data_IF_620168534294
#
_entry.id   IF_620168534294
#
_cell.length_a   1.000
_cell.length_b   1.000
_cell.length_c   1.000
_cell.angle_alpha   90.00
_cell.angle_beta   90.00
_cell.angle_gamma   90.00
#
_symmetry.space_group_name_H-M   'P 1'
#
loop_
_entity.id
_entity.type
_entity.pdbx_description
1 polymer ?
#
# COMPACT_ATOMS: atom_id res chain seq x y z
N UNK A 1 23.56 6.90 -44.14
CA UNK A 1 22.17 6.85 -43.47
C UNK A 1 23.29 7.72 -41.73
N UNK A 2 22.66 8.92 -41.79
CA UNK A 2 23.24 9.54 -40.98
C UNK A 2 22.84 9.83 -39.64
N UNK A 3 23.63 9.67 -38.74
CA UNK A 3 22.91 9.71 -36.95
C UNK A 3 22.97 11.21 -36.32
N UNK A 4 22.14 12.04 -37.52
CA UNK A 4 21.99 13.03 -37.17
C UNK A 4 21.58 13.61 -35.60
N UNK A 5 22.26 13.80 -34.48
CA UNK A 5 22.04 14.68 -33.49
C UNK A 5 21.18 14.50 -32.63
N UNK A 6 20.88 13.53 -31.59
CA UNK A 6 20.33 14.12 -30.64
C UNK A 6 20.51 15.25 -29.73
N UNK A 7 19.51 16.23 -30.00
CA UNK A 7 19.52 17.49 -29.08
C UNK A 7 19.70 17.42 -28.00
N UNK A 8 20.88 17.73 -27.33
CA UNK A 8 21.32 17.66 -25.91
C UNK A 8 20.24 17.66 -25.17
N UNK A 9 19.39 19.16 -25.08
CA UNK A 9 18.42 19.76 -24.39
C UNK A 9 17.20 18.88 -24.08
N UNK A 10 16.98 17.77 -25.44
CA UNK A 10 16.27 16.88 -24.93
C UNK A 10 16.66 15.56 -23.83
N UNK A 11 17.98 15.25 -24.34
CA UNK A 11 18.62 14.53 -23.05
C UNK A 11 18.26 14.78 -21.77
N UNK A 12 18.64 16.18 -21.73
CA UNK A 12 18.90 16.72 -20.19
C UNK A 12 17.47 16.79 -19.85
N UNK A 13 16.41 16.63 -20.46
CA UNK A 13 15.08 17.27 -19.66
C UNK A 13 14.43 15.93 -19.29
N UNK A 14 14.78 14.86 -20.76
CA UNK A 14 14.12 13.64 -20.12
C UNK A 14 14.88 12.64 -18.99
N UNK A 15 16.08 12.68 -18.21
CA UNK A 15 16.90 12.60 -17.15
C UNK A 15 16.56 13.27 -16.42
N UNK A 16 16.43 14.36 -15.87
CA UNK A 16 15.57 15.11 -14.89
C UNK A 16 14.38 14.71 -14.78
N UNK A 17 13.60 14.34 -15.95
CA UNK A 17 12.46 13.91 -15.74
C UNK A 17 12.60 13.07 -14.43
N UNK A 18 13.14 11.48 -15.05
CA UNK A 18 13.09 10.11 -15.17
C UNK A 18 13.84 10.47 -13.58
N UNK A 19 14.33 11.07 -12.92
CA UNK A 19 15.25 11.30 -11.65
C UNK A 19 14.44 11.97 -10.75
N UNK A 20 13.23 13.00 -11.46
CA UNK A 20 12.25 13.60 -10.37
C UNK A 20 11.43 12.07 -10.11
N UNK A 21 10.98 11.82 -10.99
CA UNK A 21 10.08 9.86 -10.74
C UNK A 21 10.45 9.29 -9.90
N UNK A 22 11.53 9.14 -10.05
CA UNK A 22 12.70 8.30 -9.06
C UNK A 22 12.48 8.46 -7.79
N UNK A 23 13.09 9.35 -7.41
CA UNK A 23 13.08 10.63 -6.15
C UNK A 23 11.70 10.53 -5.52
N UNK A 24 10.40 10.60 -6.27
CA UNK A 24 9.18 10.62 -5.67
C UNK A 24 8.68 9.41 -5.24
N UNK A 25 9.14 8.08 -6.04
CA UNK A 25 8.61 6.88 -6.48
C UNK A 25 9.44 6.21 -5.14
N UNK A 26 10.47 6.46 -4.54
CA UNK A 26 11.48 5.93 -3.43
C UNK A 26 10.94 6.85 -1.98
N UNK A 27 10.31 8.03 -1.92
CA UNK A 27 10.15 8.79 -0.85
C UNK A 27 8.97 8.43 -0.61
N UNK A 28 7.64 7.88 -1.50
CA UNK A 28 6.43 7.05 -1.32
C UNK A 28 6.70 6.22 -0.65
N UNK A 29 7.29 4.92 -1.06
CA UNK A 29 7.55 3.61 -0.38
C UNK A 29 7.88 3.80 0.40
N UNK A 30 8.89 4.48 1.12
CA UNK A 30 9.35 4.94 2.63
C UNK A 30 8.22 5.25 3.17
N UNK A 31 6.86 6.19 3.06
CA UNK A 31 5.83 6.56 3.39
C UNK A 31 5.18 5.36 3.43
N UNK A 32 5.23 4.63 2.59
CA UNK A 32 4.17 3.20 2.48
C UNK A 32 4.62 2.29 4.06
N UNK A 33 6.07 2.46 3.93
CA UNK A 33 6.61 0.99 4.56
C UNK A 33 6.30 1.38 6.30
N UNK A 34 5.96 3.06 6.82
CA UNK A 34 5.73 3.33 7.87
C UNK A 34 4.29 3.31 7.87
N UNK A 35 3.33 3.06 6.87
CA UNK A 35 1.70 3.02 7.34
C UNK A 35 1.43 1.66 7.29
N UNK A 36 2.50 -0.04 6.64
CA UNK A 36 2.39 -0.51 7.25
C UNK A 36 2.64 -1.52 8.26
N UNK A 37 3.98 -0.24 8.51
CA UNK A 37 4.09 -0.68 10.23
C UNK A 37 3.41 -0.39 11.36
N UNK A 38 2.53 0.92 10.81
CA UNK A 38 1.34 1.43 11.71
C UNK A 38 0.39 1.10 11.72
N UNK A 39 -0.10 -0.24 10.83
CA UNK A 39 -1.50 -0.88 10.41
C UNK A 39 -0.93 -2.42 11.95
N UNK A 40 -0.03 -2.79 11.61
CA UNK A 40 0.65 -3.64 12.43
C UNK A 40 0.43 -3.59 14.11
N UNK A 41 0.88 -2.11 14.29
CA UNK A 41 0.55 -1.40 15.55
C UNK A 41 -0.81 -1.71 15.51
N UNK A 42 -1.57 -1.35 14.34
CA UNK A 42 -3.10 -0.82 15.32
C UNK A 42 -3.67 -2.23 15.45
N UNK A 43 -3.49 -2.97 14.17
CA UNK A 43 -4.19 -4.77 14.16
C UNK A 43 -3.81 -5.07 16.15
N UNK A 44 -2.51 -4.90 16.42
CA UNK A 44 -2.55 -5.29 17.91
C UNK A 44 -3.23 -4.57 19.29
N UNK A 45 -3.44 -3.54 18.83
CA UNK A 45 -4.93 -3.00 19.77
C UNK A 45 -6.12 -3.48 19.16
N UNK A 46 -6.76 -4.02 18.36
CA UNK A 46 -8.30 -4.79 18.01
C UNK A 46 -8.27 -6.05 18.03
N UNK A 47 -9.19 -6.21 19.03
CA UNK A 47 -9.90 -7.19 19.85
C UNK A 47 -10.72 -8.17 19.07
N UNK A 48 -10.40 -9.70 18.68
CA UNK A 48 -11.19 -10.35 17.60
C UNK A 48 -10.74 -11.56 16.83
N UNK A 49 -11.19 -12.50 16.90
CA UNK A 49 -11.10 -13.66 15.98
C UNK A 49 -11.78 -13.40 14.66
N UNK A 50 -10.90 -13.13 13.75
CA UNK A 50 -11.54 -13.10 12.47
C UNK A 50 -10.15 -13.22 11.29
N UNK A 51 -10.69 -14.96 10.72
CA UNK A 51 -9.40 -14.95 9.94
C UNK A 51 -9.36 -13.78 8.54
N UNK A 52 -10.21 -12.69 8.42
CA UNK A 52 -9.92 -11.44 7.28
C UNK A 52 -8.74 -10.82 8.30
N UNK A 53 -8.96 -11.08 9.48
CA UNK A 53 -7.87 -9.85 10.57
C UNK A 53 -6.73 -10.92 10.64
N UNK A 54 -6.58 -12.07 10.68
CA UNK A 54 -5.34 -12.50 11.09
C UNK A 54 -4.60 -12.86 9.68
N UNK A 55 -5.16 -12.97 8.41
CA UNK A 55 -4.83 -12.97 6.83
C UNK A 55 -4.30 -11.43 6.31
N UNK A 56 -4.52 -10.49 6.92
CA UNK A 56 -4.18 -9.12 7.10
C UNK A 56 -2.74 -9.12 6.74
N UNK A 57 -1.97 -9.59 7.60
CA UNK A 57 -0.55 -9.58 7.57
C UNK A 57 0.09 -10.05 6.29
N UNK A 58 -0.63 -11.35 6.20
CA UNK A 58 0.03 -11.88 4.35
C UNK A 58 0.02 -11.13 3.11
N UNK A 59 -0.98 -10.23 3.40
CA UNK A 59 -1.64 -9.30 2.44
C UNK A 59 -0.34 -7.96 2.56
N UNK A 60 -0.18 -7.00 3.65
CA UNK A 60 0.73 -6.81 3.69
C UNK A 60 1.97 -7.23 3.23
N UNK A 61 2.64 -8.30 3.80
CA UNK A 61 3.74 -8.76 3.74
C UNK A 61 4.04 -8.78 2.04
N UNK A 62 2.82 -9.02 1.09
CA UNK A 62 2.71 -9.55 -0.08
C UNK A 62 3.43 -8.12 -0.67
N UNK A 63 2.76 -7.24 -0.34
CA UNK A 63 2.80 -5.60 -0.80
C UNK A 63 4.32 -4.77 -0.55
N UNK A 64 4.77 -5.87 0.90
CA UNK A 64 6.22 -4.93 1.13
C UNK A 64 7.26 -5.65 0.29
N UNK A 65 7.41 -6.89 -0.38
CA UNK A 65 7.93 -7.44 -1.07
C UNK A 65 8.00 -7.17 -2.06
N UNK A 66 6.66 -6.24 -3.28
CA UNK A 66 6.49 -5.85 -4.74
C UNK A 66 7.14 -4.41 -4.42
N UNK A 67 6.84 -3.64 -3.42
CA UNK A 67 6.96 -2.41 -3.24
C UNK A 67 8.90 -2.18 -2.48
N UNK A 68 9.51 -3.19 -2.04
CA UNK A 68 10.65 -3.38 -2.12
C UNK A 68 11.43 -3.59 -3.47
N UNK A 69 10.80 -4.64 -4.33
CA UNK A 69 11.17 -4.36 -5.53
C UNK A 69 11.30 -3.07 -6.59
N UNK A 70 10.36 -2.58 -5.85
CA UNK A 70 10.57 -1.26 -7.33
C UNK A 70 11.44 -0.43 -6.46
N UNK A 71 11.57 -0.47 -5.86
CA UNK A 71 12.77 0.63 -4.67
C UNK A 71 14.19 0.38 -5.57
N UNK A 72 14.24 -1.32 -5.59
CA UNK A 72 15.79 -1.65 -5.47
C UNK A 72 16.42 -1.71 -7.27
N UNK A 73 15.20 -1.92 -8.18
CA UNK A 73 15.15 -1.53 -9.37
C UNK A 73 15.11 -0.12 -10.54
N UNK A 74 15.89 0.29 -10.01
CA UNK A 74 15.48 1.82 -11.27
C UNK A 74 15.18 1.88 -12.33
N UNK A 75 14.95 0.89 -13.30
CA UNK A 75 14.08 0.70 -14.51
C UNK A 75 12.34 0.23 -14.31
N UNK A 76 12.28 0.21 -12.87
CA UNK A 76 10.67 -0.02 -12.23
C UNK A 76 10.19 1.51 -11.86
N UNK A 77 10.93 2.36 -11.92
CA UNK A 77 10.81 3.92 -10.99
C UNK A 77 10.68 4.50 -11.86
N UNK A 78 9.48 4.06 -12.98
CA UNK A 78 8.30 4.40 -14.05
C UNK A 78 7.25 5.82 -13.65
N UNK A 79 6.90 6.57 -14.26
CA UNK A 79 5.74 7.24 -13.68
C UNK A 79 4.27 6.44 -13.35
N UNK A 80 4.27 5.87 -14.52
CA UNK A 80 2.73 4.48 -14.46
C UNK A 80 2.97 3.83 -13.13
N UNK A 81 4.46 3.23 -12.64
CA UNK A 81 4.53 2.36 -11.45
C UNK A 81 3.99 3.42 -10.50
N UNK A 82 4.72 4.82 -10.16
CA UNK A 82 4.44 5.55 -9.59
C UNK A 82 2.54 6.02 -8.95
N UNK A 83 2.25 5.85 -10.10
CA UNK A 83 0.60 5.96 -9.72
C UNK A 83 -0.02 4.80 -9.18
N UNK A 84 0.52 3.75 -9.47
CA UNK A 84 0.17 2.41 -9.00
C UNK A 84 0.66 2.73 -7.15
N UNK A 85 1.62 2.94 -6.97
CA UNK A 85 2.41 3.05 -5.28
C UNK A 85 1.73 3.98 -4.83
N UNK A 86 1.34 5.03 -5.46
CA UNK A 86 0.23 5.93 -5.06
C UNK A 86 -1.26 5.34 -4.80
N UNK A 87 -1.59 4.67 -5.04
CA UNK A 87 -3.07 4.03 -5.19
C UNK A 87 -2.88 2.67 -3.71
N UNK A 88 -2.12 2.02 -3.70
CA UNK A 88 -1.40 1.27 -2.50
C UNK A 88 -1.22 1.79 -1.24
N UNK A 89 -0.76 3.10 -1.60
CA UNK A 89 -0.76 4.54 -0.06
C UNK A 89 -2.01 4.28 0.46
N UNK A 90 -2.83 5.25 -0.15
CA UNK A 90 -4.13 5.75 0.21
C UNK A 90 -4.74 4.32 0.54
N UNK A 91 -4.84 3.22 0.07
CA UNK A 91 -5.57 2.06 0.49
C UNK A 91 -4.89 2.03 1.86
N UNK A 92 -3.56 1.90 1.96
CA UNK A 92 -2.89 1.14 2.98
C UNK A 92 -3.69 2.79 4.44
N UNK A 93 -3.56 3.10 4.28
CA UNK A 93 -4.15 5.01 5.30
C UNK A 93 -5.43 4.49 5.30
N UNK A 94 -6.35 3.88 4.71
CA UNK A 94 -7.64 3.62 4.53
C UNK A 94 -7.83 2.29 5.80
N UNK A 95 -7.25 1.33 5.77
CA UNK A 95 -6.80 0.38 6.57
C UNK A 95 -6.50 1.10 7.33
N UNK A 96 -5.09 1.39 7.99
CA UNK A 96 -4.96 1.93 9.20
C UNK A 96 -6.45 2.16 9.99
N UNK A 97 -6.85 3.81 8.94
CA UNK A 97 -7.83 4.44 9.83
C UNK A 97 -9.07 3.44 9.89
N UNK A 98 -9.18 2.43 9.33
CA UNK A 98 -10.20 1.59 9.64
C UNK A 98 -9.91 0.82 10.76
N UNK A 99 -8.48 0.32 11.06
CA UNK A 99 -8.09 -0.30 12.33
C UNK A 99 -8.45 0.67 13.57
N UNK A 100 -7.50 1.54 13.66
CA UNK A 100 -7.94 2.83 14.61
C UNK A 100 -8.84 3.03 14.78
N UNK A 101 -9.72 3.35 14.18
CA UNK A 101 -11.47 3.28 14.38
C UNK A 101 -12.29 2.06 15.17
N UNK A 102 -11.75 1.18 14.56
CA UNK A 102 -12.08 -0.09 15.09
C UNK A 102 -11.66 -0.05 16.81
N UNK A 103 -10.62 -0.10 17.24
CA UNK A 103 -9.43 0.01 18.49
C UNK A 103 -10.69 0.84 19.08
N UNK A 104 -10.68 2.12 18.57
CA UNK A 104 -11.60 2.94 19.11
C UNK A 104 -13.04 2.47 19.37
N UNK A 105 -13.90 2.02 18.76
CA UNK A 105 -14.80 1.60 19.41
C UNK A 105 -15.40 0.59 20.25
N UNK A 106 -13.90 -0.02 20.05
CA UNK A 106 -13.94 -1.34 21.19
C UNK A 106 -13.61 -1.15 22.01
N UNK A 107 -12.75 0.25 22.99
CA UNK A 107 -12.27 0.83 23.88
C UNK A 107 -14.08 1.48 24.43
N UNK A 108 -14.78 2.18 23.40
CA UNK A 108 -15.86 2.90 23.85
C UNK A 108 -16.98 1.47 24.35
N UNK A 109 -17.11 0.36 23.67
CA UNK A 109 -17.78 -0.51 23.85
C UNK A 109 -17.34 -1.17 25.31
N UNK A 110 -15.85 -1.45 25.48
CA UNK A 110 -15.62 -1.99 26.76
C UNK A 110 -15.94 -1.52 27.88
N UNK A 111 -16.05 -0.36 27.59
CA UNK A 111 -16.68 0.71 29.03
C UNK A 111 -17.93 0.51 29.37
N UNK A 112 -18.84 0.00 28.17
CA UNK A 112 -20.22 -0.44 28.30
C UNK A 112 -20.24 -2.06 28.68
N UNK A 113 -20.83 -2.52 29.41
CA UNK A 113 -21.04 -3.96 30.23
C UNK A 113 -21.47 -4.92 28.99
N UNK A 114 -21.54 -4.70 27.90
CA UNK A 114 -21.95 -5.32 26.58
C UNK A 114 -21.02 -5.30 25.28
N UNK A 115 -19.89 -5.74 25.25
CA UNK A 115 -19.18 -5.77 24.36
C UNK A 115 -19.11 -6.82 23.28
N UNK A 116 -19.20 -6.88 22.25
CA UNK A 116 -19.08 -8.19 21.12
C UNK A 116 -17.79 -7.65 19.89
N UNK A 117 -16.58 -8.84 20.20
CA UNK A 117 -15.47 -8.88 19.33
C UNK A 117 -15.62 -9.01 18.05
N UNK A 118 -14.70 -8.57 16.94
CA UNK A 118 -14.78 -8.31 15.80
C UNK A 118 -14.73 -9.83 15.66
N UNK A 119 -15.90 -10.48 15.08
CA UNK A 119 -16.36 -11.76 14.47
C UNK A 119 -15.84 -12.01 12.87
N UNK A 120 -15.68 -13.09 12.51
CA UNK A 120 -15.70 -13.61 10.86
C UNK A 120 -17.54 -13.29 10.33
N UNK A 121 -17.70 -12.55 9.05
CA UNK A 121 -19.02 -12.78 8.39
C UNK A 121 -19.63 -11.22 9.13
N UNK A 122 -19.29 -10.49 10.39
CA UNK A 122 -19.62 -9.48 10.68
C UNK A 122 -19.82 -8.15 9.68
N UNK A 123 -20.27 -7.28 9.96
CA UNK A 123 -20.42 -5.56 8.96
C UNK A 123 -18.98 -5.14 9.17
N UNK A 124 -18.14 -5.43 9.77
CA UNK A 124 -16.72 -4.68 10.29
C UNK A 124 -15.78 -5.34 9.40
N UNK A 125 -15.81 -6.96 9.65
CA UNK A 125 -14.96 -8.08 8.84
C UNK A 125 -15.57 -8.07 7.85
N UNK A 126 -16.53 -7.73 7.19
CA UNK A 126 -16.62 -7.11 5.31
C UNK A 126 -16.30 -5.80 4.97
N UNK A 127 -16.39 -5.25 5.93
CA UNK A 127 -15.59 -3.97 5.38
C UNK A 127 -14.22 -4.24 5.12
N UNK A 128 -12.88 -4.70 6.32
CA UNK A 128 -12.05 -5.20 6.83
C UNK A 128 -11.98 -5.94 5.03
N UNK A 129 -12.39 -6.68 4.95
CA UNK A 129 -12.17 -7.67 3.40
C UNK A 129 -12.17 -6.86 2.20
N UNK A 130 -13.32 -6.02 2.29
CA UNK A 130 -13.14 -4.81 1.10
C UNK A 130 -12.45 -4.23 0.80
N UNK A 131 -11.31 -3.72 1.77
CA UNK A 131 -10.44 -2.95 1.92
C UNK A 131 -9.21 -3.59 1.74
N UNK A 132 -8.92 -5.05 1.86
CA UNK A 132 -7.95 -6.04 1.78
C UNK A 132 -7.86 -6.40 -0.34
N UNK A 133 -9.23 -6.44 -0.75
CA UNK A 133 -9.50 -6.68 -1.92
C UNK A 133 -9.27 -6.19 -2.57
N UNK A 134 -9.24 -4.21 -2.43
CA UNK A 134 -8.74 -3.09 -2.80
C UNK A 134 -7.15 -2.94 -3.01
N UNK A 135 -6.77 -3.42 -1.75
CA UNK A 135 -5.30 -3.63 -1.82
C UNK A 135 -4.69 -4.89 -2.94
N UNK A 136 -4.95 -5.63 -2.66
CA UNK A 136 -4.61 -6.93 -3.27
C UNK A 136 -4.71 -6.80 -4.85
N UNK A 137 -5.63 -5.82 -5.37
CA UNK A 137 -6.42 -5.68 -6.95
C UNK A 137 -4.80 -4.53 -7.05
N UNK A 138 -4.81 -3.63 -6.16
CA UNK A 138 -4.20 -2.73 -6.65
C UNK A 138 -2.54 -3.11 -6.33
N UNK A 139 -2.24 -3.78 -5.79
CA UNK A 139 -0.77 -4.89 -5.75
C UNK A 139 -0.46 -5.60 -7.00
N UNK A 140 -1.65 -6.32 -7.21
CA UNK A 140 -1.88 -7.33 -8.46
C UNK A 140 -1.56 -6.38 -9.79
N UNK A 141 -1.96 -5.22 -10.06
CA UNK A 141 -1.95 -4.43 -11.28
C UNK A 141 -0.45 -3.50 -10.95
N UNK A 142 0.07 -3.44 -9.62
CA UNK A 142 1.34 -3.08 -9.48
C UNK A 142 2.51 -4.40 -9.81
N UNK A 143 2.06 -5.53 -10.00
CA UNK A 143 2.79 -6.67 -10.46
C UNK A 143 3.15 -6.85 -12.01
N UNK A 144 1.64 -6.65 -12.67
CA UNK A 144 1.37 -6.94 -13.86
C UNK A 144 2.50 -5.12 -14.62
N UNK A 145 2.33 -3.98 -13.84
CA UNK A 145 3.15 -3.01 -14.38
C UNK A 145 4.59 -3.29 -14.36
N UNK A 146 4.93 -3.93 -13.33
CA UNK A 146 6.50 -4.51 -13.18
C UNK A 146 6.74 -5.69 -14.01
N UNK A 147 5.96 -6.33 -14.64
CA UNK A 147 5.93 -7.60 -15.54
C UNK A 147 6.49 -6.89 -16.61
N UNK A 148 5.67 -6.52 -17.47
CA UNK A 148 5.89 -5.02 -18.63
C UNK A 148 7.05 -4.11 -18.96
N UNK A 149 7.77 -3.70 -17.93
CA UNK A 149 8.09 -2.52 -17.55
C UNK A 149 10.02 -3.12 -18.30
#
# INVERSE_FOLDING_TARGET
>A
MDIAQINPGIVAKSAAEAIGVAASIISIIGAVFTVIQEIQNARSRVWGTSETLDNMSKHLDAIDESLSLVREEERLQTARVELQVKAITDLATKLRSFLDNLSAKQREKAMSQFFHTLKSGDKDDQKLQGILDQLDRARNELGFRISVA
#
